data_IF_283340083133
#
_entry.id   IF_283340083133
#
_cell.length_a   1.000
_cell.length_b   1.000
_cell.length_c   1.000
_cell.angle_alpha   90.00
_cell.angle_beta   90.00
_cell.angle_gamma   90.00
#
_symmetry.space_group_name_H-M   'P 1'
#
loop_
_entity.id
_entity.type
_entity.pdbx_description
1 polymer ?
#
# COMPACT_ATOMS: atom_id res chain seq x y z
N UNK A 1 -16.26 -13.35 15.92
CA UNK A 1 -14.71 -14.61 15.78
C UNK A 1 -13.28 -13.92 16.24
N UNK A 2 -13.12 -14.73 17.66
CA UNK A 2 -12.11 -14.37 18.23
C UNK A 2 -10.77 -15.05 17.38
N UNK A 3 -9.67 -14.47 18.03
CA UNK A 3 -8.36 -14.46 17.87
C UNK A 3 -7.87 -15.88 18.00
N UNK A 4 -8.02 -17.65 17.83
CA UNK A 4 -7.44 -18.28 18.23
C UNK A 4 -5.84 -18.55 18.67
N UNK A 5 -5.22 -18.32 19.35
CA UNK A 5 -3.81 -18.65 19.38
C UNK A 5 -3.63 -20.22 19.79
N UNK A 6 -3.08 -21.27 18.72
CA UNK A 6 -3.00 -22.59 19.44
C UNK A 6 -2.23 -22.54 20.96
N UNK A 7 -2.76 -23.15 21.68
CA UNK A 7 -1.90 -23.79 22.80
C UNK A 7 -0.63 -24.49 22.32
N UNK A 8 -0.62 -25.44 21.45
CA UNK A 8 0.34 -26.21 20.94
C UNK A 8 1.35 -25.77 20.14
N UNK A 9 2.53 -25.31 20.70
CA UNK A 9 3.91 -24.63 20.79
C UNK A 9 4.70 -25.00 19.31
N UNK A 10 4.20 -26.64 19.23
CA UNK A 10 4.69 -26.72 17.76
C UNK A 10 3.58 -26.69 16.84
N UNK A 11 2.70 -26.78 16.50
CA UNK A 11 1.45 -26.04 15.80
C UNK A 11 1.96 -24.35 15.60
N UNK A 12 1.88 -23.45 16.45
CA UNK A 12 2.17 -22.28 16.22
C UNK A 12 3.60 -21.65 15.62
N UNK A 13 4.61 -22.64 16.04
CA UNK A 13 6.33 -22.65 14.96
C UNK A 13 6.12 -23.33 13.78
N UNK A 14 4.93 -24.21 13.39
CA UNK A 14 4.35 -24.16 12.06
C UNK A 14 4.25 -23.46 11.64
N UNK A 15 3.05 -22.51 11.99
CA UNK A 15 2.19 -21.35 11.50
C UNK A 15 3.55 -20.62 11.07
N UNK A 16 4.07 -19.85 12.63
CA UNK A 16 4.94 -18.58 12.04
C UNK A 16 6.38 -19.19 10.89
N UNK A 17 6.12 -20.02 11.01
CA UNK A 17 7.26 -20.39 9.92
C UNK A 17 6.87 -20.34 8.34
N UNK A 18 5.61 -20.82 8.69
CA UNK A 18 4.99 -20.76 6.92
C UNK A 18 4.82 -19.36 6.67
N UNK A 19 4.48 -18.58 7.82
CA UNK A 19 3.66 -17.30 7.41
C UNK A 19 4.72 -16.16 6.93
N UNK A 20 6.35 -16.74 7.75
CA UNK A 20 7.63 -16.05 7.40
C UNK A 20 8.24 -16.48 6.03
N UNK A 21 7.87 -17.61 5.72
CA UNK A 21 8.36 -18.18 4.47
C UNK A 21 7.72 -17.76 3.27
N UNK A 22 6.17 -17.65 3.24
CA UNK A 22 5.51 -17.22 2.34
C UNK A 22 5.68 -15.36 1.83
N UNK A 23 5.76 -15.02 3.18
CA UNK A 23 6.23 -13.08 2.96
C UNK A 23 7.03 -13.22 2.11
N UNK A 24 7.81 -14.11 2.32
CA UNK A 24 9.68 -13.75 1.50
C UNK A 24 9.35 -14.66 0.39
N UNK A 25 8.80 -15.08 -0.03
CA UNK A 25 8.91 -16.08 -1.51
C UNK A 25 7.47 -15.95 -2.31
N UNK A 26 6.51 -14.78 -1.83
CA UNK A 26 5.16 -15.11 -1.95
C UNK A 26 4.11 -15.91 -2.63
N UNK A 27 2.72 -15.86 -2.65
CA UNK A 27 1.78 -16.45 -2.29
C UNK A 27 1.46 -17.74 -3.07
N UNK A 28 2.25 -17.64 -3.77
CA UNK A 28 2.89 -19.33 -5.18
C UNK A 28 3.26 -20.58 -4.34
N UNK A 29 3.80 -20.16 -3.03
CA UNK A 29 4.69 -21.22 -2.35
C UNK A 29 3.28 -21.47 -1.16
N UNK A 30 2.48 -20.38 -1.17
CA UNK A 30 1.30 -21.24 -0.38
C UNK A 30 0.35 -21.99 -0.45
N UNK A 31 -0.10 -21.85 -2.14
CA UNK A 31 -0.52 -22.67 -2.54
C UNK A 31 0.28 -24.05 -3.15
N UNK A 32 1.42 -23.76 -3.36
CA UNK A 32 1.86 -25.05 -3.25
C UNK A 32 2.40 -26.05 -1.67
N UNK A 33 2.55 -24.65 -0.67
CA UNK A 33 2.38 -25.89 0.57
C UNK A 33 1.28 -26.53 0.60
N UNK A 34 0.10 -26.04 0.11
CA UNK A 34 -1.68 -26.66 0.60
C UNK A 34 -1.48 -27.33 -0.50
N UNK A 35 -1.09 -28.06 -1.50
CA UNK A 35 -1.39 -28.99 -2.68
C UNK A 35 -0.31 -30.05 -1.80
N UNK A 36 0.85 -29.60 -0.88
CA UNK A 36 1.55 -30.69 -0.84
C UNK A 36 1.55 -30.99 0.19
N UNK A 37 0.34 -30.20 1.41
CA UNK A 37 0.22 -30.29 2.92
C UNK A 37 -0.78 -31.03 2.63
N UNK A 38 -1.95 -31.58 2.43
CA UNK A 38 -3.00 -31.83 2.49
C UNK A 38 -3.59 -32.81 3.13
N UNK A 39 -3.15 -33.82 3.30
CA UNK A 39 -2.81 -35.26 4.08
C UNK A 39 -2.32 -34.59 5.90
N UNK A 40 -1.81 -33.19 6.02
CA UNK A 40 -1.03 -33.05 7.44
C UNK A 40 -2.13 -32.29 8.26
N UNK A 41 -2.42 -33.03 8.98
CA UNK A 41 -3.34 -31.68 9.96
C UNK A 41 -2.63 -30.77 10.96
N UNK A 42 -1.06 -30.84 10.27
CA UNK A 42 -0.98 -29.28 10.76
C UNK A 42 -0.72 -28.03 9.86
N UNK A 43 -1.05 -28.78 8.92
CA UNK A 43 -1.62 -27.14 8.04
C UNK A 43 -3.02 -27.39 7.86
N UNK A 44 -3.74 -27.81 8.49
CA UNK A 44 -4.97 -27.74 8.22
C UNK A 44 -5.31 -25.67 8.38
N UNK A 45 -4.76 -25.11 8.91
CA UNK A 45 -4.87 -23.93 9.19
C UNK A 45 -4.60 -22.95 7.82
N UNK A 46 -4.17 -23.89 6.59
CA UNK A 46 -4.15 -23.05 5.33
C UNK A 46 -5.27 -23.76 4.45
N UNK A 47 -6.07 -24.57 4.77
CA UNK A 47 -7.79 -24.62 4.23
C UNK A 47 -8.71 -24.09 5.44
N UNK A 48 -8.63 -23.28 6.26
CA UNK A 48 -10.04 -22.66 6.71
C UNK A 48 -10.49 -22.88 7.95
N UNK A 49 -9.21 -23.56 9.16
CA UNK A 49 -9.61 -23.99 10.20
C UNK A 49 -9.36 -22.80 11.18
N UNK A 50 -9.75 -23.18 13.02
CA UNK A 50 -9.89 -21.86 13.70
C UNK A 50 -8.71 -21.27 13.64
N UNK A 51 -7.85 -21.29 13.33
CA UNK A 51 -5.91 -20.73 12.59
C UNK A 51 -5.68 -19.99 11.97
N UNK A 52 -6.46 -19.91 11.22
CA UNK A 52 -6.59 -19.59 9.42
C UNK A 52 -6.37 -17.67 9.97
N UNK A 53 -6.93 -17.21 10.68
CA UNK A 53 -6.74 -15.62 11.20
C UNK A 53 -5.64 -15.19 11.78
N UNK A 54 -5.27 -16.39 12.45
CA UNK A 54 -3.77 -16.26 13.46
C UNK A 54 -2.58 -16.43 12.40
N UNK A 55 -2.76 -17.39 11.54
CA UNK A 55 -2.03 -17.39 10.24
C UNK A 55 -1.85 -15.74 9.60
N UNK A 56 -2.94 -15.48 9.18
CA UNK A 56 -3.70 -14.61 8.20
C UNK A 56 -2.51 -13.08 9.26
N UNK A 57 -2.94 -13.16 10.21
CA UNK A 57 -2.06 -12.47 10.90
C UNK A 57 -0.80 -11.82 10.86
N UNK A 58 -0.08 -13.44 11.49
CA UNK A 58 1.53 -13.28 11.29
C UNK A 58 2.04 -13.11 9.98
N UNK A 59 1.06 -13.76 8.82
CA UNK A 59 1.52 -13.49 7.74
C UNK A 59 1.47 -11.82 6.82
N UNK A 60 0.30 -11.40 7.33
CA UNK A 60 0.43 -9.94 7.35
C UNK A 60 1.44 -8.80 7.77
N UNK A 61 1.81 -9.45 9.05
CA UNK A 61 2.92 -8.78 9.86
C UNK A 61 4.41 -8.72 9.24
N UNK A 62 4.90 -9.94 8.80
CA UNK A 62 6.14 -10.48 7.90
C UNK A 62 5.89 -9.79 6.63
N UNK A 63 4.58 -9.70 6.27
CA UNK A 63 4.66 -8.90 4.36
C UNK A 63 4.48 -7.51 4.68
N UNK A 64 4.01 -6.84 6.24
CA UNK A 64 4.26 -5.23 6.13
C UNK A 64 5.40 -5.48 6.60
N UNK A 65 6.12 -6.24 7.21
CA UNK A 65 7.29 -5.98 7.70
C UNK A 65 8.80 -5.83 6.29
N UNK A 66 8.04 -5.65 5.20
CA UNK A 66 9.54 -5.54 3.89
C UNK A 66 10.11 -4.00 4.21
N UNK A 67 10.83 -3.88 5.35
CA UNK A 67 11.43 -3.05 5.32
C UNK A 67 12.70 -3.39 3.99
N UNK A 68 12.13 -2.49 2.45
CA UNK A 68 13.16 -2.59 2.00
C UNK A 68 12.46 -0.96 1.15
N UNK A 69 13.29 -0.01 0.82
CA UNK A 69 13.46 0.81 -0.30
C UNK A 69 13.04 0.62 -1.49
N UNK A 70 12.61 1.24 -2.25
CA UNK A 70 11.69 0.86 -3.46
C UNK A 70 10.05 0.97 -3.80
N UNK A 71 9.16 2.26 -3.64
CA UNK A 71 8.72 2.58 -4.78
C UNK A 71 7.53 0.63 -4.91
N UNK A 72 6.73 0.75 -4.88
CA UNK A 72 5.48 0.00 -5.24
C UNK A 72 5.01 -0.87 -4.33
N UNK A 73 3.73 -0.79 -4.15
CA UNK A 73 2.82 -2.09 -3.78
C UNK A 73 2.02 -1.26 -3.21
N UNK A 74 0.57 -0.70 -3.34
CA UNK A 74 -0.51 -0.36 -2.23
C UNK A 74 -1.09 -1.38 -1.51
N UNK A 75 -1.02 -1.57 -0.37
CA UNK A 75 -1.58 -2.21 0.43
C UNK A 75 -2.86 -2.16 1.15
N UNK A 76 -3.40 -3.64 1.26
CA UNK A 76 -4.83 -3.57 1.59
C UNK A 76 -5.54 -2.97 2.80
N UNK A 77 -5.13 -1.77 3.21
CA UNK A 77 -4.95 -1.15 4.69
C UNK A 77 -6.47 0.25 4.77
N UNK A 78 -7.66 -0.46 3.75
CA UNK A 78 -8.70 0.67 3.65
C UNK A 78 -9.69 -0.12 4.40
N UNK A 79 -9.27 -0.44 5.94
CA UNK A 79 -10.21 -1.00 6.70
C UNK A 79 -9.58 -0.36 8.13
N UNK A 80 -9.14 0.30 8.70
CA UNK A 80 -8.83 1.25 9.58
C UNK A 80 -7.92 3.09 8.96
N UNK A 81 -8.63 3.50 8.47
CA UNK A 81 -8.41 5.19 7.74
C UNK A 81 -9.32 6.02 8.55
N UNK A 82 -9.10 6.09 9.91
CA UNK A 82 -9.46 7.05 10.84
C UNK A 82 -8.47 7.50 11.80
N UNK A 83 -7.68 8.83 11.52
CA UNK A 83 -6.98 9.12 12.09
C UNK A 83 -5.25 8.78 11.94
N UNK A 84 -4.92 9.23 10.29
CA UNK A 84 -3.75 9.51 10.14
C UNK A 84 -3.40 10.15 9.28
N UNK A 85 -4.75 10.59 8.34
CA UNK A 85 -4.16 11.30 6.81
C UNK A 85 -3.89 12.77 6.75
N UNK A 86 -2.53 13.18 7.12
CA UNK A 86 -2.19 14.92 7.12
C UNK A 86 -1.43 14.80 6.07
N UNK A 87 -0.38 13.52 5.14
CA UNK A 87 0.86 13.41 4.42
C UNK A 87 0.19 13.66 2.93
N UNK A 88 -1.04 13.65 2.78
CA UNK A 88 -1.43 13.22 1.32
C UNK A 88 -2.44 14.14 0.69
N UNK A 89 -3.29 15.08 1.74
CA UNK A 89 -3.60 16.13 1.45
C UNK A 89 -2.57 17.48 0.93
N UNK A 90 -1.58 17.52 1.87
CA UNK A 90 -0.42 18.61 1.40
C UNK A 90 0.39 18.27 -0.07
N UNK A 91 0.53 17.07 -0.08
CA UNK A 91 0.95 16.89 -1.16
C UNK A 91 0.35 17.68 -2.72
N UNK A 92 -1.13 17.03 -2.41
CA UNK A 92 -2.26 17.74 -4.05
C UNK A 92 -2.18 19.14 -3.09
N UNK A 93 -2.64 19.49 -2.19
CA UNK A 93 -2.73 20.83 -2.05
C UNK A 93 -0.95 21.96 -2.81
N UNK A 94 -0.06 21.65 -2.19
CA UNK A 94 1.07 22.33 -3.07
C UNK A 94 1.42 21.79 -4.68
N UNK A 95 0.87 20.89 -5.06
CA UNK A 95 0.65 20.86 -6.31
C UNK A 95 -0.52 21.37 -7.54
N UNK A 96 -1.79 22.08 -6.54
CA UNK A 96 -3.01 22.88 -7.22
C UNK A 96 -2.03 24.10 -6.90
N UNK A 97 -1.47 24.68 -5.74
CA UNK A 97 -0.93 25.92 -5.69
C UNK A 97 0.19 26.15 -6.21
N UNK A 98 0.91 25.37 -7.26
CA UNK A 98 2.06 25.57 -8.59
C UNK A 98 0.79 25.51 -9.61
N UNK A 99 0.06 24.86 -10.04
CA UNK A 99 -0.64 25.06 -11.28
C UNK A 99 -1.24 26.28 -10.75
N UNK A 100 -1.53 26.86 -9.95
CA UNK A 100 -2.19 27.96 -10.03
C UNK A 100 -1.33 29.53 -10.37
N UNK A 101 -0.11 29.20 -9.72
CA UNK A 101 0.78 30.28 -10.03
C UNK A 101 1.23 30.60 -11.39
N UNK A 102 1.19 28.46 -11.91
CA UNK A 102 1.70 29.11 -13.51
C UNK A 102 0.64 29.41 -14.42
N UNK A 103 -0.67 29.02 -14.52
CA UNK A 103 -1.92 29.83 -15.00
C UNK A 103 -2.00 31.26 -14.50
N UNK A 104 -1.70 32.27 -13.68
CA UNK A 104 -1.30 33.26 -13.25
C UNK A 104 -0.29 34.04 -14.53
N UNK A 105 0.89 33.28 -14.20
CA UNK A 105 1.69 33.71 -14.94
C UNK A 105 2.00 33.97 -15.99
N UNK A 106 1.23 33.03 -16.89
CA UNK A 106 1.01 32.45 -18.07
C UNK A 106 -0.43 33.74 -18.29
N UNK A 107 -0.88 34.35 -17.41
CA UNK A 107 -2.11 35.53 -17.91
C UNK A 107 -1.44 36.48 -17.98
N UNK A 108 -0.37 37.15 -17.01
CA UNK A 108 0.85 38.22 -17.10
C UNK A 108 1.29 38.34 -18.24
N UNK A 109 2.38 37.52 -18.90
CA UNK A 109 2.94 37.03 -19.73
C UNK A 109 2.25 37.15 -21.08
N UNK A 110 0.56 36.51 -21.31
CA UNK A 110 -0.53 37.50 -22.09
C UNK A 110 -0.64 38.59 -22.25
N UNK A 111 -1.10 39.05 -21.06
CA UNK A 111 -1.33 40.91 -20.68
C UNK A 111 -0.05 41.49 -21.40
N UNK A 112 1.14 41.08 -21.31
CA UNK A 112 2.32 41.35 -21.47
C UNK A 112 2.61 41.92 -23.13
N UNK A 113 2.36 40.67 -23.44
CA UNK A 113 2.13 40.08 -25.42
C UNK A 113 0.96 41.58 -25.97
N UNK A 114 -0.32 41.51 -25.38
CA UNK A 114 -1.07 42.51 -25.78
C UNK A 114 -0.93 43.55 -25.33
N UNK A 115 -0.01 44.36 -24.32
CA UNK A 115 0.39 46.04 -24.18
C UNK A 115 1.32 45.93 -25.42
N UNK A 116 2.18 44.95 -25.79
CA UNK A 116 2.88 45.13 -26.74
C UNK A 116 2.36 45.37 -28.35
N UNK A 117 1.45 44.76 -28.06
CA UNK A 117 0.99 44.56 -29.43
C UNK A 117 0.02 45.79 -29.53
N UNK A 118 -0.68 46.46 -28.40
CA UNK A 118 -1.24 47.50 -28.03
C UNK A 118 -1.03 48.85 -28.84
N UNK A 119 0.43 48.52 -28.10
CA UNK A 119 1.52 49.95 -28.39
C UNK A 119 1.99 50.07 -29.95
N UNK A 120 2.47 48.97 -30.51
CA UNK A 120 2.80 48.84 -31.89
C UNK A 120 1.57 49.15 -32.73
N UNK A 121 0.20 49.17 -32.55
CA UNK A 121 -0.85 49.82 -33.35
C UNK A 121 -1.24 51.10 -33.11
N UNK A 122 -0.59 52.09 -31.87
CA UNK A 122 -0.75 52.96 -31.99
C UNK A 122 0.43 53.91 -32.23
N UNK A 123 1.71 53.03 -33.58
CA UNK A 123 2.49 53.93 -34.00
C UNK A 123 2.78 53.81 -35.52
N UNK A 124 0.73 53.82 -35.95
CA UNK A 124 0.77 53.95 -37.26
C UNK A 124 -0.70 54.69 -37.33
#
# INVERSE_FOLDING_TARGET
MDLRIPDDIELRRIIDRTAIFVARNGSEFEEMTRRNQYNNPSFAFLFGNEYTKYYSERLSLEQGFSIDDSNKRISPTNLLNLSNSNIDVEKNQIQMDSLNRDLEQSHQNLLAQEQVIKLQKEVI
#
